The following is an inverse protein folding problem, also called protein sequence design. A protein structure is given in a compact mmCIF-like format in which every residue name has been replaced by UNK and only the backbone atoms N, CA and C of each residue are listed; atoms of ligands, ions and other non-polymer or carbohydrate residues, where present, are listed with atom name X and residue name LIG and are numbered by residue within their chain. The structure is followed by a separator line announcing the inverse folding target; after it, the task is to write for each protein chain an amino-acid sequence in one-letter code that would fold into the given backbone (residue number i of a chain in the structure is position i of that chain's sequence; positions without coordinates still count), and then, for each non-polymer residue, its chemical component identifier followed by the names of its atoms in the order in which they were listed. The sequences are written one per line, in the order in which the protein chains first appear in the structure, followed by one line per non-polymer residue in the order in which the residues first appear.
data_IF_266613008584
#
_entry.id   IF_266613008584
#
_cell.length_a   1.000
_cell.length_b   1.000
_cell.length_c   1.000
_cell.angle_alpha   90.00
_cell.angle_beta   90.00
_cell.angle_gamma   90.00
#
_symmetry.space_group_name_H-M   'P 1'
#
loop_
_entity.id
_entity.type
_entity.pdbx_description
1 polymer ?
#
# COMPACT_ATOMS: atom_id res chain seq x y z
N UNK A 1 12.84 -3.55 0.64
CA UNK A 1 12.67 -4.29 1.77
C UNK A 1 11.63 -5.12 1.54
N UNK A 2 11.45 -6.13 1.83
CA UNK A 2 10.26 -7.08 1.74
C UNK A 2 8.90 -7.06 1.93
N UNK A 3 7.81 -7.17 1.65
CA UNK A 3 6.63 -7.66 2.89
C UNK A 3 6.84 -8.22 3.74
N UNK A 4 7.55 -9.49 4.29
CA UNK A 4 8.21 -10.32 5.30
C UNK A 4 8.97 -9.24 6.19
N UNK A 5 10.13 -8.63 5.69
CA UNK A 5 11.12 -7.97 6.32
C UNK A 5 10.30 -6.42 6.87
N UNK A 6 9.21 -5.84 6.20
CA UNK A 6 8.59 -4.78 7.22
C UNK A 6 8.02 -5.19 7.94
N UNK A 7 7.33 -6.44 8.10
CA UNK A 7 6.62 -7.28 9.04
C UNK A 7 7.21 -7.15 10.60
N UNK A 8 8.10 -7.66 10.18
CA UNK A 8 9.31 -8.13 11.13
C UNK A 8 10.12 -6.69 12.09
N UNK A 9 10.08 -6.03 10.95
CA UNK A 9 10.61 -3.60 11.21
C UNK A 9 9.84 -3.50 12.02
N UNK A 10 8.25 -4.08 11.56
CA UNK A 10 6.89 -3.35 12.60
C UNK A 10 6.99 -3.75 13.93
N UNK A 11 7.74 -4.64 14.46
CA UNK A 11 7.78 -5.86 15.69
C UNK A 11 6.35 -6.54 15.14
N UNK A 12 5.98 -7.07 14.02
CA UNK A 12 4.61 -7.70 13.76
C UNK A 12 3.37 -6.95 14.76
N UNK A 13 3.88 -5.19 14.76
CA UNK A 13 2.68 -4.88 14.82
C UNK A 13 1.83 -4.12 13.38
N UNK A 14 0.58 -4.16 13.84
CA UNK A 14 -0.40 -4.04 12.61
C UNK A 14 -0.50 -2.58 12.26
N UNK A 15 -1.00 -1.46 12.91
CA UNK A 15 -0.39 -0.24 13.35
C UNK A 15 0.97 0.52 12.91
N UNK A 16 1.42 -0.01 13.17
CA UNK A 16 3.09 0.01 12.66
C UNK A 16 3.39 -0.04 11.28
N UNK A 17 3.07 -1.28 10.87
CA UNK A 17 2.94 -1.64 9.25
C UNK A 17 1.97 -0.94 8.87
N UNK A 18 1.07 -0.43 9.22
CA UNK A 18 0.08 0.28 8.08
C UNK A 18 0.84 1.66 7.91
N UNK A 19 1.27 2.23 9.11
CA UNK A 19 2.24 3.61 8.95
C UNK A 19 3.32 3.63 7.97
N UNK A 20 3.74 2.51 7.91
CA UNK A 20 4.93 2.75 6.63
C UNK A 20 4.24 2.36 5.15
N UNK A 21 3.01 1.36 4.66
CA UNK A 21 1.99 1.25 3.85
C UNK A 21 1.72 2.85 3.37
N UNK A 22 1.27 3.66 4.48
CA UNK A 22 0.56 4.84 4.76
C UNK A 22 1.78 5.51 3.78
N UNK A 23 2.95 5.85 4.02
CA UNK A 23 3.69 6.63 3.91
C UNK A 23 4.30 5.91 2.14
N UNK A 24 4.50 4.89 1.83
CA UNK A 24 4.60 4.38 0.64
C UNK A 24 3.65 4.78 -0.13
N UNK A 25 1.92 4.70 -0.04
CA UNK A 25 0.82 5.39 -0.43
C UNK A 25 1.06 6.62 -1.27
N UNK A 26 1.30 7.32 -0.08
CA UNK A 26 1.41 9.04 -0.47
C UNK A 26 2.75 9.49 -1.45
N UNK A 27 4.17 8.64 -1.19
CA UNK A 27 4.30 8.90 -2.40
C UNK A 27 4.24 8.12 -3.53
N UNK A 28 3.63 6.74 -3.81
CA UNK A 28 3.64 6.40 -4.94
C UNK A 28 2.17 7.42 -5.38
N UNK A 29 1.37 7.81 -4.92
CA UNK A 29 0.09 8.84 -5.49
C UNK A 29 0.91 10.49 -6.22
N UNK A 30 2.13 10.81 -5.18
CA UNK A 30 3.02 11.67 -6.11
C UNK A 30 3.41 11.57 -6.83
N UNK A 31 4.43 10.71 -6.55
CA UNK A 31 5.28 10.30 -7.72
C UNK A 31 4.42 10.28 -9.12
N UNK A 32 3.31 9.74 -9.28
CA UNK A 32 2.38 9.52 -10.00
C UNK A 32 1.84 10.51 -10.90
N UNK A 33 1.72 11.60 -10.05
CA UNK A 33 0.22 13.15 -10.55
C UNK A 33 -1.21 12.59 -10.33
N UNK A 34 -1.09 11.44 -9.54
CA UNK A 34 -2.71 11.10 -8.63
C UNK A 34 -3.33 11.65 -7.97
N UNK A 35 -4.47 12.47 -7.69
CA UNK A 35 -5.05 13.39 -6.73
C UNK A 35 -5.87 11.68 -5.99
N UNK A 36 -5.20 11.32 -4.81
CA UNK A 36 -5.83 10.03 -4.41
C UNK A 36 -6.93 11.35 -2.68
N UNK A 37 -8.03 11.51 -2.79
CA UNK A 37 -8.92 12.59 -1.77
C UNK A 37 -8.77 10.82 -0.28
N UNK A 38 -8.93 11.60 0.51
CA UNK A 38 -8.46 11.06 1.68
C UNK A 38 -9.54 10.54 2.19
N UNK A 39 -10.00 9.32 2.10
CA UNK A 39 -11.36 9.17 2.66
C UNK A 39 -11.24 7.63 3.91
N UNK A 40 -11.87 7.21 4.50
CA UNK A 40 -12.29 5.90 5.40
C UNK A 40 -12.42 4.99 3.95
N UNK A 41 -13.07 4.99 3.28
CA UNK A 41 -13.57 4.07 2.26
C UNK A 41 -12.28 3.79 1.35
N UNK A 42 -11.33 4.90 1.15
CA UNK A 42 -10.31 4.76 -0.07
C UNK A 42 -8.91 4.48 0.71
N UNK A 43 -8.79 4.50 1.86
CA UNK A 43 -7.71 4.00 2.48
C UNK A 43 -7.99 2.38 2.71
N UNK A 44 -9.44 1.50 3.28
CA UNK A 44 -9.84 0.55 3.51
C UNK A 44 -10.15 -0.07 2.36
N UNK A 45 -10.49 0.34 0.84
CA UNK A 45 -10.14 -0.72 -0.21
C UNK A 45 -8.69 -0.66 -0.39
N UNK A 46 -7.88 0.52 -0.42
CA UNK A 46 -6.23 0.09 -0.46
C UNK A 46 -5.64 -0.85 0.17
N UNK A 47 -5.82 -0.84 1.01
CA UNK A 47 -5.36 -1.40 2.34
C UNK A 47 -5.77 -3.15 2.05
N UNK A 48 -7.12 -3.25 1.59
CA UNK A 48 -7.36 -4.97 0.88
C UNK A 48 -6.82 -4.98 0.02
N UNK A 49 -6.32 -4.50 -0.91
CA UNK A 49 -5.63 -4.54 -2.14
C UNK A 49 -3.92 -4.72 -1.87
N UNK A 50 -3.97 -4.23 -1.35
CA UNK A 50 -2.13 -4.14 -0.87
C UNK A 50 -2.18 -5.94 0.40
N UNK A 51 -2.89 -5.84 1.20
CA UNK A 51 -2.96 -7.08 1.93
C UNK A 51 -3.07 -8.25 1.02
N UNK A 52 -3.92 -7.98 0.38
CA UNK A 52 -4.25 -9.38 -0.70
C UNK A 52 -3.08 -9.69 -1.78
N UNK A 53 -2.28 -8.77 -2.05
CA UNK A 53 -1.25 -8.85 -2.64
C UNK A 53 0.00 -9.28 -1.90
N UNK A 54 0.30 -8.91 -1.01
CA UNK A 54 1.28 -8.59 0.34
C UNK A 54 0.86 -10.70 0.71
N UNK A 55 -0.20 -11.45 0.84
CA UNK A 55 -0.27 -12.24 1.77
C UNK A 55 -0.22 -13.43 -0.25
N UNK A 56 -0.20 -13.03 -0.91
CA UNK A 56 -0.09 -13.92 -2.26
C UNK A 56 1.57 -13.90 -2.43
N UNK A 57 2.68 -12.79 -2.43
CA UNK A 57 3.30 -13.10 -2.60
C UNK A 57 4.43 -12.66 -1.09
N UNK A 58 4.94 -12.76 -0.07
CA UNK A 58 5.18 -12.12 1.31
C UNK A 58 6.75 -11.79 1.30
N UNK A 59 7.91 -12.28 -0.03
CA UNK A 59 9.18 -12.09 -0.32
C UNK A 59 9.14 -11.05 -1.73
N UNK A 60 7.83 -10.84 -2.45
CA UNK A 60 7.47 -9.42 -3.09
C UNK A 60 8.46 -8.15 -2.14
N UNK A 61 9.19 -7.02 -3.09
CA UNK A 61 9.31 -5.74 -2.53
C UNK A 61 7.82 -4.90 -2.09
N UNK A 62 7.85 -4.78 -0.35
CA UNK A 62 6.92 -3.89 -0.31
C UNK A 62 6.34 -2.41 -1.27
N UNK A 63 7.61 -1.83 -1.61
CA UNK A 63 6.83 -0.68 -2.57
C UNK A 63 6.36 -1.14 -3.77
N UNK A 64 6.60 -2.52 -4.44
CA UNK A 64 5.95 -3.14 -5.64
C UNK A 64 4.53 -3.06 -5.53
N UNK A 65 4.26 -4.09 -4.39
CA UNK A 65 2.96 -4.19 -3.56
C UNK A 65 2.04 -2.89 -3.79
N UNK A 66 2.88 -1.89 -3.22
CA UNK A 66 1.84 -0.95 -3.03
C UNK A 66 1.72 -0.07 -4.03
N UNK A 67 2.80 0.38 -4.61
CA UNK A 67 2.40 0.78 -6.01
C UNK A 67 1.71 0.20 -7.11
N UNK A 68 1.48 -1.07 -7.07
CA UNK A 68 0.79 -1.59 -8.11
C UNK A 68 -0.76 -1.56 -7.67
N UNK A 69 -0.93 -1.78 -6.40
CA UNK A 69 -2.48 -1.47 -5.84
C UNK A 69 -3.13 0.00 -6.05
N UNK A 70 -1.83 1.00 -5.88
CA UNK A 70 -2.41 2.66 -5.77
C UNK A 70 -2.82 2.53 -7.36
N UNK A 71 -1.62 1.55 -8.47
CA UNK A 71 -2.50 1.99 -9.91
C UNK A 71 -3.64 1.05 -10.41
N UNK A 72 -3.93 0.10 -9.35
CA UNK A 72 -5.24 -0.62 -9.63
C UNK A 72 -6.15 0.37 -8.96
N UNK A 73 -6.02 0.77 -8.36
CA UNK A 73 -7.08 1.75 -7.78
C UNK A 73 -7.09 3.45 -8.46
N UNK A 74 -6.42 4.05 -8.51
CA UNK A 74 -6.40 4.63 -9.79
C UNK A 74 -6.61 4.75 -11.06
N UNK A 75 -6.69 3.67 -11.79
CA UNK A 75 -7.38 3.29 -13.13
C UNK A 75 -9.04 2.52 -12.61
N UNK A 76 -9.12 2.44 -11.08
CA UNK A 76 -10.66 1.69 -11.29
C UNK A 76 -11.30 3.28 -10.93
N UNK A 77 -10.58 4.18 -10.29
CA UNK A 77 -11.51 5.71 -9.80
C UNK A 77 -11.12 6.59 -10.66
N UNK A 78 -10.50 6.41 -11.90
CA UNK A 78 -9.87 6.89 -12.93
C UNK A 78 -9.62 8.62 -12.36
N UNK A 79 -8.40 8.29 -11.65
CA UNK A 79 -7.61 9.77 -11.00
C UNK A 79 -6.65 9.93 -11.70
#
# INVERSE_FOLDING_TARGET
MTVKEAWQKSGKNYDSFVRMVQQLVALSVEKRGYQLRPSKEAGRELGQMIRKQAENDPDQLLYAVVDSSVREYAKKHKL
#
